data_IF_593424631255
#
_entry.id   IF_593424631255
#
_cell.length_a   1.000
_cell.length_b   1.000
_cell.length_c   1.000
_cell.angle_alpha   90.00
_cell.angle_beta   90.00
_cell.angle_gamma   90.00
#
_symmetry.space_group_name_H-M   'P 1'
#
loop_
_entity.id
_entity.type
_entity.pdbx_description
1 polymer ?
#
# COMPACT_ATOMS: atom_id res chain seq x y z
N UNK A 1 5.02 15.62 24.09
CA UNK A 1 6.03 15.92 23.21
C UNK A 1 6.04 14.85 21.88
N UNK A 2 6.21 15.84 20.81
CA UNK A 2 5.96 15.22 19.26
C UNK A 2 7.12 14.47 19.18
N UNK A 3 7.28 13.46 18.50
CA UNK A 3 8.85 12.72 18.00
C UNK A 3 8.84 13.22 16.41
N UNK A 4 10.22 13.14 16.42
CA UNK A 4 10.87 13.97 14.89
C UNK A 4 9.93 12.58 14.12
N UNK A 5 10.28 13.03 12.75
CA UNK A 5 10.06 12.60 11.74
C UNK A 5 11.24 10.81 11.66
N UNK A 6 12.22 10.90 11.95
CA UNK A 6 12.94 10.02 12.21
C UNK A 6 12.76 9.17 13.03
N UNK A 7 12.43 10.00 14.47
CA UNK A 7 12.14 8.88 15.43
C UNK A 7 10.73 7.95 15.07
N UNK A 8 9.80 8.62 14.60
CA UNK A 8 8.52 7.74 14.06
C UNK A 8 8.76 6.69 12.99
N UNK A 9 9.95 7.35 12.22
CA UNK A 9 9.79 6.13 11.24
C UNK A 9 10.88 5.08 12.13
N UNK A 10 11.53 5.47 12.47
CA UNK A 10 12.27 4.10 13.64
C UNK A 10 11.37 3.34 14.31
N UNK A 11 10.18 3.90 15.09
CA UNK A 11 9.44 3.70 15.84
C UNK A 11 8.48 2.35 15.01
N UNK A 12 8.45 3.22 13.63
CA UNK A 12 7.49 2.18 12.92
C UNK A 12 8.13 0.88 12.54
N UNK A 13 9.67 1.13 11.93
CA UNK A 13 10.43 -0.04 11.06
C UNK A 13 10.16 -1.07 12.09
N UNK A 14 10.52 -0.65 13.54
CA UNK A 14 10.76 -1.44 14.47
C UNK A 14 9.99 -2.27 14.93
N UNK A 15 8.91 -1.47 14.81
CA UNK A 15 7.01 -2.82 15.01
C UNK A 15 6.44 -3.27 13.83
N UNK A 16 7.33 -3.02 12.63
CA UNK A 16 6.85 -3.97 11.53
C UNK A 16 7.95 -5.40 11.60
N UNK A 17 9.31 -5.03 11.87
CA UNK A 17 10.45 -5.94 11.89
C UNK A 17 10.22 -6.70 12.89
N UNK A 18 9.53 -6.05 13.79
CA UNK A 18 9.07 -7.35 14.91
C UNK A 18 7.63 -7.67 15.22
N UNK A 19 6.62 -7.51 13.95
CA UNK A 19 5.94 -8.03 13.86
C UNK A 19 5.35 -9.78 14.41
N UNK A 20 4.74 -9.68 15.38
CA UNK A 20 4.72 -10.89 16.60
C UNK A 20 3.75 -11.40 15.49
N UNK A 21 3.01 -10.98 14.69
CA UNK A 21 1.91 -12.12 14.25
C UNK A 21 2.00 -12.22 12.60
N UNK A 22 3.34 -12.14 12.17
CA UNK A 22 3.49 -12.65 10.79
C UNK A 22 2.84 -11.53 9.54
N UNK A 23 2.18 -10.86 9.73
CA UNK A 23 1.85 -10.37 9.08
C UNK A 23 2.19 -9.11 7.72
N UNK A 24 3.67 -8.39 8.50
CA UNK A 24 4.12 -8.47 7.44
C UNK A 24 4.86 -9.07 6.07
N UNK A 25 4.76 -8.77 4.95
CA UNK A 25 5.31 -9.28 3.87
C UNK A 25 6.34 -8.49 3.40
N UNK A 26 7.48 -8.74 3.01
CA UNK A 26 8.52 -7.93 2.23
C UNK A 26 8.04 -7.69 1.06
N UNK A 27 8.45 -6.39 0.59
CA UNK A 27 7.99 -6.16 -1.25
C UNK A 27 8.84 -5.98 -1.18
N UNK A 28 9.39 -6.45 -2.47
CA UNK A 28 11.38 -5.71 -3.38
C UNK A 28 11.17 -5.72 -4.58
N UNK A 29 10.76 -4.02 -4.99
CA UNK A 29 10.93 -4.13 -6.53
C UNK A 29 11.33 -3.32 -7.03
N UNK A 30 12.13 -3.52 -8.58
CA UNK A 30 12.22 -1.65 -8.93
C UNK A 30 10.81 -1.02 -9.26
N UNK A 31 10.81 0.16 -9.47
CA UNK A 31 10.10 1.00 -9.87
C UNK A 31 10.10 1.88 -10.60
N UNK A 32 9.58 2.80 -11.51
CA UNK A 32 10.08 3.86 -12.13
C UNK A 32 10.16 5.24 -11.26
N UNK A 33 11.02 5.77 -11.25
CA UNK A 33 11.81 6.99 -10.90
C UNK A 33 10.33 7.69 -10.57
N UNK A 34 9.77 8.28 -11.36
CA UNK A 34 8.85 8.98 -11.61
C UNK A 34 7.86 8.40 -10.36
N UNK A 35 7.42 7.21 -10.54
CA UNK A 35 6.51 7.00 -9.40
C UNK A 35 7.23 7.09 -7.90
N UNK A 36 8.35 6.19 -8.29
CA UNK A 36 9.13 6.32 -6.50
C UNK A 36 9.02 8.27 -5.81
N UNK A 37 9.17 9.56 -6.77
CA UNK A 37 9.28 10.22 -6.11
C UNK A 37 7.65 10.83 -6.06
N UNK A 38 6.96 10.16 -6.74
CA UNK A 38 5.26 10.78 -6.13
C UNK A 38 5.15 9.99 -5.10
N UNK A 39 5.15 8.82 -5.12
CA UNK A 39 5.26 8.42 -3.46
C UNK A 39 6.06 9.29 -2.81
N UNK A 40 7.03 9.84 -2.70
CA UNK A 40 8.04 10.67 -1.66
C UNK A 40 7.23 11.92 -1.40
N UNK A 41 6.40 12.19 -2.49
CA UNK A 41 5.55 13.75 -2.56
C UNK A 41 4.49 13.63 -1.88
N UNK A 42 3.91 12.63 -1.89
CA UNK A 42 2.92 11.98 -1.08
C UNK A 42 2.69 11.36 -0.03
N UNK A 43 3.82 11.22 0.54
CA UNK A 43 3.88 10.47 1.91
C UNK A 43 4.10 11.84 2.81
N UNK A 44 5.16 12.48 2.02
CA UNK A 44 5.52 14.22 2.64
C UNK A 44 4.47 15.02 2.70
N UNK A 45 3.38 15.07 1.86
CA UNK A 45 2.34 16.21 1.91
C UNK A 45 1.19 15.59 2.96
N UNK A 46 1.18 14.09 2.96
CA UNK A 46 0.11 13.58 4.39
C UNK A 46 0.68 13.56 5.41
N UNK A 47 2.09 13.83 5.74
CA UNK A 47 2.80 13.54 7.06
C UNK A 47 2.66 12.21 7.38
N UNK A 48 2.71 11.18 6.20
CA UNK A 48 2.88 9.50 6.82
C UNK A 48 4.71 9.26 5.94
N UNK A 49 4.90 7.70 6.50
CA UNK A 49 5.64 7.23 5.79
C UNK A 49 5.28 6.64 4.52
N UNK A 50 6.57 6.74 3.63
CA UNK A 50 6.26 6.06 2.55
C UNK A 50 5.76 4.81 1.78
N UNK A 51 5.50 3.97 3.64
CA UNK A 51 4.96 2.58 3.31
C UNK A 51 3.76 2.75 3.78
N UNK A 52 3.30 3.73 4.80
CA UNK A 52 1.59 3.97 4.92
C UNK A 52 1.28 4.75 3.85
N UNK A 53 1.93 5.30 2.82
CA UNK A 53 1.05 5.98 1.65
C UNK A 53 1.22 5.13 0.29
N UNK A 54 2.06 4.00 0.40
CA UNK A 54 1.80 3.08 -0.17
C UNK A 54 0.71 2.21 0.03
N UNK A 55 0.34 1.91 1.66
CA UNK A 55 -0.34 0.89 1.75
C UNK A 55 -2.25 1.51 1.68
N UNK A 56 -2.10 3.04 1.85
CA UNK A 56 -2.74 3.30 1.91
C UNK A 56 -2.97 3.54 0.25
N UNK A 57 -2.53 4.09 -0.57
CA UNK A 57 -2.74 4.37 -2.31
C UNK A 57 -2.87 2.21 -2.74
N UNK A 58 -2.99 1.16 -2.41
CA UNK A 58 -3.44 -0.11 -2.55
C UNK A 58 -4.36 -0.19 -2.37
N UNK A 59 -4.76 0.32 -0.86
CA UNK A 59 -6.07 0.13 -0.04
C UNK A 59 -7.14 0.75 -1.12
N UNK A 60 -6.48 2.20 -1.29
CA UNK A 60 -7.84 2.96 -2.24
C UNK A 60 -8.15 2.44 -3.70
N UNK A 61 -7.56 1.90 -3.97
CA UNK A 61 -6.85 1.28 -5.93
C UNK A 61 -7.92 0.11 -6.05
N UNK A 62 -7.63 -1.18 -4.27
CA UNK A 62 -8.04 -2.23 -4.74
C UNK A 62 -9.71 -2.12 -4.22
N UNK A 63 -10.11 -0.75 -3.41
CA UNK A 63 -11.58 -0.70 -3.02
C UNK A 63 -12.28 -0.23 -4.04
N UNK A 64 -11.87 0.99 -4.84
CA UNK A 64 -12.54 1.44 -6.34
C UNK A 64 -12.15 0.10 -7.18
N UNK A 65 -11.62 -0.85 -7.23
CA UNK A 65 -11.51 -1.85 -8.40
C UNK A 65 -12.58 -2.82 -8.25
N UNK A 66 -12.85 -3.24 -6.53
CA UNK A 66 -13.93 -4.04 -6.14
C UNK A 66 -14.78 -3.51 -6.40
N UNK A 67 -15.26 -1.94 -6.35
CA UNK A 67 -17.01 -1.34 -6.41
C UNK A 67 -17.26 -1.83 -8.07
N UNK A 68 -15.88 -1.41 -8.70
CA UNK A 68 -16.06 -1.36 -10.28
C UNK A 68 -16.56 -3.01 -10.64
N UNK A 69 -15.93 -3.75 -9.92
CA UNK A 69 -15.91 -5.61 -10.29
C UNK A 69 -17.59 -6.18 -9.60
N UNK A 70 -18.28 -5.36 -8.77
CA UNK A 70 -18.88 -5.99 -7.75
C UNK A 70 -20.49 -6.02 -9.16
N UNK A 71 -20.72 -5.61 -10.49
CA UNK A 71 -21.42 -6.16 -11.19
C UNK A 71 -21.38 -6.81 -12.45
N UNK A 72 -19.78 -7.55 -12.26
CA UNK A 72 -19.43 -8.88 -12.74
C UNK A 72 -19.91 -10.34 -12.00
N UNK A 73 -20.60 -11.41 -12.59
CA UNK A 73 -20.60 -12.33 -11.70
C UNK A 73 -19.10 -12.88 -11.57
N UNK A 74 -19.30 -13.12 -9.89
CA UNK A 74 -18.02 -13.76 -9.46
C UNK A 74 -16.71 -13.02 -9.69
N UNK A 75 -16.86 -11.51 -9.89
CA UNK A 75 -15.98 -10.84 -10.18
C UNK A 75 -15.20 -11.19 -8.64
N UNK A 76 -15.70 -10.38 -8.08
CA UNK A 76 -14.79 -10.86 -6.50
C UNK A 76 -13.56 -11.66 -5.91
N UNK A 77 -14.56 -12.77 -6.19
CA UNK A 77 -13.88 -14.20 -6.08
C UNK A 77 -12.77 -14.43 -7.27
N UNK A 78 -12.85 -14.14 -8.40
CA UNK A 78 -12.03 -13.87 -9.25
C UNK A 78 -10.65 -12.99 -9.12
N UNK A 79 -11.33 -12.16 -8.80
CA UNK A 79 -9.85 -10.78 -8.67
C UNK A 79 -9.36 -11.43 -7.09
N UNK A 80 -10.09 -11.76 -6.31
CA UNK A 80 -8.83 -12.64 -5.53
C UNK A 80 -7.80 -13.52 -5.74
N UNK A 81 -8.63 -14.06 -6.42
CA UNK A 81 -8.08 -15.68 -7.43
C UNK A 81 -6.84 -15.68 -8.32
N UNK A 82 -6.85 -14.07 -8.52
CA UNK A 82 -5.81 -13.20 -9.53
C UNK A 82 -6.20 -13.98 -10.86
N UNK A 83 -7.58 -14.35 -10.94
CA UNK A 83 -8.27 -14.71 -12.27
C UNK A 83 -8.97 -13.49 -13.62
N UNK A 84 -9.53 -12.50 -12.51
CA UNK A 84 -9.86 -11.63 -13.24
C UNK A 84 -8.69 -10.66 -13.87
N UNK A 85 -9.60 -10.43 -14.98
CA UNK A 85 -8.38 -9.48 -15.98
C UNK A 85 -9.57 -8.20 -16.23
N UNK A 86 -9.28 -7.12 -16.24
CA UNK A 86 -9.89 -6.17 -16.64
C UNK A 86 -8.43 -5.76 -17.31
N UNK A 87 -9.32 -5.29 -19.21
CA UNK A 87 -8.72 -4.92 -20.14
C UNK A 87 -8.52 -3.50 -19.86
N UNK A 88 -7.45 -2.41 -19.85
CA UNK A 88 -7.47 -1.02 -19.70
C UNK A 88 -7.09 -0.67 -20.83
#
# INVERSE_FOLDING_TARGET
MSKTNAQRQADFRARHLQDADGKGERLNMLVDMGAKRSLERLASCYGVTQRAMLERLLAESEQATIDRIAAIPNGANDFYDKRLRLDT
#
